data_IF_961645678413
#
_entry.id   IF_961645678413
#
_cell.length_a   1.000
_cell.length_b   1.000
_cell.length_c   1.000
_cell.angle_alpha   90.00
_cell.angle_beta   90.00
_cell.angle_gamma   90.00
#
_symmetry.space_group_name_H-M   'P 1'
#
loop_
_entity.id
_entity.type
_entity.pdbx_description
1 polymer ?
#
# COMPACT_ATOMS: atom_id res chain seq x y z
N UNK A 1 25.96 49.77 -21.39
CA UNK A 1 25.29 49.31 -19.83
C UNK A 1 24.73 48.10 -20.12
N UNK A 2 24.51 47.08 -19.88
CA UNK A 2 24.19 46.02 -19.77
C UNK A 2 23.39 45.42 -18.24
N UNK A 3 21.77 45.78 -18.74
CA UNK A 3 21.67 45.35 -17.43
C UNK A 3 21.48 43.76 -16.82
N UNK A 4 22.25 43.28 -15.93
CA UNK A 4 22.18 42.20 -15.70
C UNK A 4 20.82 41.93 -14.92
N UNK A 5 19.54 41.22 -15.58
CA UNK A 5 18.33 40.60 -14.73
C UNK A 5 18.56 39.61 -13.60
N UNK A 6 18.90 40.36 -12.58
CA UNK A 6 19.02 39.31 -11.56
C UNK A 6 17.99 38.08 -11.29
N UNK A 7 18.29 36.72 -11.58
CA UNK A 7 17.65 35.70 -11.40
C UNK A 7 17.62 35.46 -9.76
N UNK A 8 16.32 36.11 -9.13
CA UNK A 8 16.13 35.91 -7.93
C UNK A 8 16.09 34.31 -8.00
N UNK A 9 16.19 33.79 -6.41
CA UNK A 9 16.42 32.09 -5.93
C UNK A 9 14.75 31.86 -6.63
N UNK A 10 15.06 30.85 -7.39
CA UNK A 10 13.98 30.09 -7.83
C UNK A 10 13.22 28.95 -7.09
N UNK A 11 12.36 29.70 -5.83
CA UNK A 11 12.14 28.63 -4.94
C UNK A 11 11.29 27.76 -5.78
N UNK A 12 11.72 26.22 -6.02
CA UNK A 12 10.80 25.43 -6.47
C UNK A 12 10.41 25.01 -5.60
N UNK A 13 9.14 25.52 -5.21
CA UNK A 13 7.83 24.66 -4.89
C UNK A 13 7.84 23.43 -4.63
N UNK A 14 8.66 22.47 -3.86
CA UNK A 14 9.05 21.33 -4.08
C UNK A 14 7.33 20.85 -3.41
N UNK A 15 6.15 21.42 -4.26
CA UNK A 15 4.84 20.59 -4.28
C UNK A 15 5.49 19.22 -4.57
N UNK A 16 5.41 18.65 -3.54
CA UNK A 16 5.70 16.96 -3.50
C UNK A 16 4.04 16.47 -4.13
N UNK A 17 4.37 16.01 -5.37
CA UNK A 17 3.01 15.08 -6.15
C UNK A 17 3.19 14.05 -5.45
N UNK A 18 2.41 13.95 -4.48
CA UNK A 18 2.26 12.86 -3.82
C UNK A 18 1.73 12.06 -4.69
N UNK A 19 2.19 10.82 -5.00
CA UNK A 19 2.23 9.98 -6.20
C UNK A 19 1.01 9.65 -6.18
N UNK A 20 -0.07 9.25 -4.59
CA UNK A 20 -0.92 8.54 -4.75
C UNK A 20 -2.19 9.75 -3.73
N UNK A 21 -2.78 9.68 -4.08
CA UNK A 21 -3.95 11.01 -3.47
C UNK A 21 -4.18 10.34 -1.82
N UNK A 22 -4.66 11.05 -0.85
CA UNK A 22 -5.04 10.76 0.51
C UNK A 22 -5.72 9.54 0.40
N UNK A 23 -6.96 9.29 -0.56
CA UNK A 23 -7.84 8.28 -0.13
C UNK A 23 -6.95 6.56 -0.26
N UNK A 24 -6.12 7.01 -1.73
CA UNK A 24 -5.46 5.45 -2.16
C UNK A 24 -4.84 4.88 -0.77
N UNK A 25 -3.39 6.21 -0.28
CA UNK A 25 -2.81 5.73 0.63
C UNK A 25 -3.55 5.04 1.97
N UNK A 26 -4.58 5.71 2.37
CA UNK A 26 -6.17 4.85 3.17
C UNK A 26 -6.32 3.15 2.90
N UNK A 27 -6.73 3.14 1.49
CA UNK A 27 -6.60 2.04 1.16
C UNK A 27 -5.81 0.69 1.16
N UNK A 28 -4.46 1.54 0.56
CA UNK A 28 -2.85 0.90 0.95
C UNK A 28 -2.74 0.45 2.19
N UNK A 29 -3.17 1.12 2.91
CA UNK A 29 -2.99 0.77 4.61
C UNK A 29 -3.83 -0.49 4.98
N UNK A 30 -4.90 -0.34 4.65
CA UNK A 30 -5.85 -1.56 4.56
C UNK A 30 -5.67 -2.68 4.18
N UNK A 31 -5.21 -2.77 2.96
CA UNK A 31 -4.43 -3.75 1.80
C UNK A 31 -3.61 -4.54 3.05
N UNK A 32 -2.40 -4.01 3.73
CA UNK A 32 -1.49 -4.25 4.63
C UNK A 32 -2.25 -4.67 5.54
N UNK A 33 -3.32 -4.40 6.21
CA UNK A 33 -3.75 -4.51 7.41
C UNK A 33 -4.53 -6.23 6.72
N UNK A 34 -5.22 -6.27 5.70
CA UNK A 34 -5.55 -7.89 5.18
C UNK A 34 -4.32 -8.14 5.39
N UNK A 35 -3.18 -8.52 4.58
CA UNK A 35 -2.16 -9.09 4.34
C UNK A 35 -1.44 -9.92 5.88
N UNK A 36 -1.03 -8.82 6.80
CA UNK A 36 -0.66 -9.03 8.58
C UNK A 36 -1.88 -10.04 8.57
N UNK A 37 -3.10 -9.45 8.43
CA UNK A 37 -3.90 -10.78 8.83
C UNK A 37 -3.89 -12.01 8.43
N UNK A 38 -3.77 -12.40 7.27
CA UNK A 38 -3.91 -13.69 6.29
C UNK A 38 -2.58 -14.36 7.05
N UNK A 39 -1.44 -13.73 7.15
CA UNK A 39 -0.25 -14.34 7.61
C UNK A 39 -0.50 -14.86 9.03
N UNK A 40 -1.35 -13.94 10.09
CA UNK A 40 -1.51 -14.30 11.05
C UNK A 40 -2.28 -15.32 10.97
N UNK A 41 -3.24 -15.90 10.46
CA UNK A 41 -4.22 -17.02 10.16
C UNK A 41 -3.86 -18.17 9.78
N UNK A 42 -2.60 -18.29 9.16
CA UNK A 42 -1.41 -18.99 8.53
C UNK A 42 -1.20 -19.71 9.82
N UNK A 43 -0.37 -18.37 11.11
CA UNK A 43 0.40 -19.12 12.16
C UNK A 43 -0.50 -19.67 12.74
N UNK A 44 -1.88 -19.79 12.75
CA UNK A 44 -2.80 -20.70 13.53
C UNK A 44 -2.30 -21.75 14.69
N UNK A 45 -3.24 -21.60 15.51
CA UNK A 45 -3.29 -22.29 16.84
C UNK A 45 -3.20 -23.70 17.02
N UNK A 46 -2.34 -24.62 17.70
CA UNK A 46 -1.73 -25.65 17.87
C UNK A 46 -3.54 -26.72 18.12
N UNK A 47 -3.67 -27.79 16.92
CA UNK A 47 -5.34 -28.49 16.99
C UNK A 47 -5.63 -28.55 15.75
N UNK A 48 -5.19 -29.23 14.81
CA UNK A 48 -5.57 -29.77 13.51
C UNK A 48 -5.20 -29.18 11.98
N UNK A 49 -3.62 -29.72 11.55
CA UNK A 49 -2.84 -29.51 10.49
C UNK A 49 -3.72 -29.58 9.86
N UNK A 50 -4.91 -30.25 9.06
CA UNK A 50 -5.76 -30.45 8.21
C UNK A 50 -6.96 -29.24 7.93
N UNK A 51 -6.89 -28.24 8.49
CA UNK A 51 -8.36 -27.26 8.31
C UNK A 51 -8.04 -26.45 7.48
N UNK A 52 -9.23 -26.70 6.49
CA UNK A 52 -9.65 -26.32 5.16
C UNK A 52 -9.07 -24.72 5.36
N UNK A 53 -8.96 -24.17 6.57
CA UNK A 53 -8.82 -22.79 7.05
C UNK A 53 -7.59 -22.06 6.42
N UNK A 54 -6.60 -23.08 7.39
CA UNK A 54 -5.52 -22.49 6.58
C UNK A 54 -4.49 -23.25 5.44
N UNK A 55 -5.03 -24.08 5.04
CA UNK A 55 -4.33 -24.30 3.69
C UNK A 55 -4.94 -23.92 2.70
N UNK A 56 -6.30 -23.47 2.29
CA UNK A 56 -6.67 -22.50 1.17
C UNK A 56 -7.36 -21.14 1.91
N UNK A 57 -8.25 -21.35 2.99
CA UNK A 57 -8.43 -19.81 3.14
C UNK A 57 -7.29 -18.78 3.69
N UNK A 58 -6.45 -18.99 4.55
CA UNK A 58 -5.84 -17.95 4.71
C UNK A 58 -4.69 -17.61 3.57
N UNK A 59 -4.42 -18.48 2.44
CA UNK A 59 -3.60 -18.12 1.46
C UNK A 59 -4.10 -17.29 -0.08
N UNK A 60 -5.34 -18.19 0.33
CA UNK A 60 -6.43 -17.10 -0.47
C UNK A 60 -6.89 -15.30 -0.07
N UNK A 61 -6.86 -15.69 1.47
CA UNK A 61 -7.14 -13.78 1.81
C UNK A 61 -5.68 -13.16 1.53
N UNK A 62 -4.40 -13.83 1.59
CA UNK A 62 -3.20 -13.14 1.73
C UNK A 62 -3.27 -12.73 0.36
N UNK A 63 -3.73 -13.49 -1.03
CA UNK A 63 -3.56 -12.92 -1.99
C UNK A 63 -4.68 -12.25 -2.74
N UNK A 64 -5.58 -11.86 -2.06
CA UNK A 64 -6.66 -11.14 -1.83
C UNK A 64 -6.38 -9.68 -1.12
N UNK A 65 -5.45 -9.77 -0.04
CA UNK A 65 -4.98 -8.40 0.47
C UNK A 65 -3.90 -7.68 -1.00
N UNK A 66 -3.38 -8.67 -1.22
CA UNK A 66 -2.36 -8.14 -2.33
C UNK A 66 -3.37 -7.99 -3.78
N UNK A 67 -4.11 -8.76 -4.07
CA UNK A 67 -4.96 -7.90 -4.80
C UNK A 67 -5.55 -6.34 -4.67
N UNK A 68 -6.05 -6.52 -3.76
CA UNK A 68 -6.75 -5.10 -3.13
C UNK A 68 -5.40 -4.22 -3.16
N UNK A 69 -4.37 -4.20 -2.72
CA UNK A 69 -3.18 -3.29 -2.41
C UNK A 69 -2.99 -2.85 -3.87
N UNK A 70 -2.56 -3.56 -4.90
CA UNK A 70 -2.60 -3.42 -6.37
C UNK A 70 -3.61 -2.56 -6.99
N UNK A 71 -4.70 -2.80 -6.64
CA UNK A 71 -6.15 -1.86 -7.16
C UNK A 71 -5.83 -0.57 -6.44
N UNK A 72 -5.48 -0.24 -4.99
CA UNK A 72 -5.67 0.82 -4.42
C UNK A 72 -4.57 1.66 -5.05
N UNK A 73 -3.06 0.91 -5.76
CA UNK A 73 -2.40 1.91 -6.47
C UNK A 73 -2.11 1.84 -7.24
N UNK A 74 -2.98 1.28 -8.32
CA UNK A 74 -2.95 1.53 -9.86
C UNK A 74 -4.69 2.13 -9.84
N UNK A 75 -5.54 2.27 -9.15
CA UNK A 75 -6.78 2.66 -9.30
C UNK A 75 -6.22 4.20 -8.52
N UNK A 76 -5.48 5.06 -9.41
CA UNK A 76 -5.83 6.68 -9.71
C UNK A 76 -6.36 7.49 -9.34
#
# INVERSE_FOLDING_TARGET
MALEKKSGPVVKDVKSELVFTKKNYQLLLISMAIVALGFVLMMGTEGDIYDFRRTLLAPLVVLFGFAFGIYAILKK
#
